data_IF_874091938248
#
_entry.id   IF_874091938248
#
_cell.length_a   1.000
_cell.length_b   1.000
_cell.length_c   1.000
_cell.angle_alpha   90.00
_cell.angle_beta   90.00
_cell.angle_gamma   90.00
#
_symmetry.space_group_name_H-M   'P 1'
#
loop_
_entity.id
_entity.type
_entity.pdbx_description
1 polymer ?
#
# COMPACT_ATOMS: atom_id res chain seq x y z
N UNK A 1 -31.12 41.82 35.94
CA UNK A 1 -29.58 41.60 35.17
C UNK A 1 -28.90 40.60 35.38
N UNK A 2 -29.18 39.46 34.56
CA UNK A 2 -28.07 37.95 34.51
C UNK A 2 -28.43 37.17 33.61
N UNK A 3 -26.98 37.67 32.86
CA UNK A 3 -27.08 37.46 31.47
C UNK A 3 -26.14 35.40 31.62
N UNK A 4 -27.30 34.76 30.67
CA UNK A 4 -27.51 33.49 30.23
C UNK A 4 -26.24 33.55 29.40
N UNK A 5 -25.20 33.28 29.02
CA UNK A 5 -23.96 33.14 27.77
C UNK A 5 -25.22 31.89 27.06
N UNK A 6 -25.35 31.48 25.84
CA UNK A 6 -25.18 30.34 25.34
C UNK A 6 -23.99 29.89 24.91
N UNK A 7 -23.71 29.10 25.37
CA UNK A 7 -22.29 28.26 24.48
C UNK A 7 -23.04 27.64 23.16
N UNK A 8 -23.83 27.77 21.73
CA UNK A 8 -23.80 26.64 20.49
C UNK A 8 -22.73 26.32 20.38
N UNK A 9 -22.32 24.98 20.26
CA UNK A 9 -21.02 23.91 19.97
C UNK A 9 -21.65 23.62 18.64
N UNK A 10 -21.11 24.72 17.69
CA UNK A 10 -20.89 24.41 16.22
C UNK A 10 -20.16 22.90 15.92
N UNK A 11 -20.77 21.76 15.92
CA UNK A 11 -20.23 20.72 15.55
C UNK A 11 -20.54 20.69 13.62
N UNK A 12 -18.92 21.18 12.97
CA UNK A 12 -18.98 21.44 11.54
C UNK A 12 -18.72 20.46 11.33
N UNK A 13 -19.87 19.46 10.59
CA UNK A 13 -19.94 18.50 9.24
C UNK A 13 -19.04 18.81 8.22
N UNK A 14 -18.10 18.50 8.28
CA UNK A 14 -17.01 18.95 6.79
C UNK A 14 -17.47 17.34 6.19
N UNK A 15 -18.33 17.78 5.09
CA UNK A 15 -18.95 16.97 4.29
C UNK A 15 -17.50 16.90 2.92
N UNK A 16 -17.11 16.02 3.28
CA UNK A 16 -15.88 15.66 2.27
C UNK A 16 -17.24 15.34 0.83
N UNK A 17 -16.78 15.79 -0.21
CA UNK A 17 -17.30 15.82 -1.43
C UNK A 17 -16.23 14.66 -1.97
N UNK A 18 -16.82 13.37 -2.00
CA UNK A 18 -16.42 12.38 -3.09
C UNK A 18 -16.20 12.87 -4.09
N UNK A 19 -15.13 13.48 -4.94
CA UNK A 19 -15.00 13.48 -6.36
C UNK A 19 -14.12 12.35 -6.51
N UNK A 20 -14.84 11.54 -7.56
CA UNK A 20 -14.39 10.35 -8.26
C UNK A 20 -13.15 10.24 -8.74
N UNK A 21 -12.37 9.49 -8.53
CA UNK A 21 -10.63 8.90 -9.07
C UNK A 21 -11.30 7.40 -10.21
N UNK A 22 -10.87 7.68 -11.04
CA UNK A 22 -11.23 6.63 -12.61
C UNK A 22 -10.64 5.37 -11.85
N UNK A 23 -11.97 4.21 -11.81
CA UNK A 23 -12.14 3.19 -11.30
C UNK A 23 -11.27 2.07 -11.95
N UNK A 24 -9.28 2.03 -11.94
CA UNK A 24 -8.71 0.94 -11.57
C UNK A 24 -9.23 0.31 -10.40
N UNK A 25 -10.00 -0.83 -10.75
CA UNK A 25 -10.48 -2.08 -9.88
C UNK A 25 -9.11 -2.20 -9.64
N UNK A 26 -8.57 -1.89 -8.30
CA UNK A 26 -7.62 -3.21 -7.34
C UNK A 26 -8.72 -3.86 -6.94
N UNK A 27 -8.20 -5.08 -7.35
CA UNK A 27 -9.38 -6.52 -6.55
C UNK A 27 -9.09 -5.80 -4.91
N UNK A 28 -10.02 -5.32 -4.29
CA UNK A 28 -10.50 -5.68 -2.94
C UNK A 28 -9.80 -6.69 -2.50
N UNK A 29 -9.11 -7.02 -1.64
CA UNK A 29 -8.88 -7.87 -1.12
C UNK A 29 -10.17 -8.81 0.14
N UNK A 30 -10.62 -9.47 -0.71
CA UNK A 30 -11.58 -10.91 -0.96
C UNK A 30 -10.51 -12.03 0.06
N UNK A 31 -10.28 -11.86 1.11
CA UNK A 31 -10.31 -13.20 1.95
C UNK A 31 -8.78 -13.77 1.78
N UNK A 32 -7.73 -13.17 0.31
CA UNK A 32 -6.45 -14.01 0.35
C UNK A 32 -5.68 -14.09 1.48
N UNK A 33 -5.57 -15.32 1.94
CA UNK A 33 -4.50 -14.83 3.31
C UNK A 33 -2.91 -14.98 2.74
N UNK A 34 -2.66 -15.45 1.56
CA UNK A 34 -1.40 -15.33 0.83
C UNK A 34 -1.56 -14.08 0.02
N UNK A 35 -1.06 -12.95 0.23
CA UNK A 35 -0.84 -11.78 -0.61
C UNK A 35 0.08 -10.93 -1.01
N UNK A 36 0.80 -10.52 -1.72
CA UNK A 36 1.74 -9.16 -1.68
C UNK A 36 1.00 -8.34 -2.03
N UNK A 37 1.19 -6.58 -1.63
CA UNK A 37 0.98 -5.64 -1.95
C UNK A 37 2.39 -4.94 -1.97
N UNK A 38 1.97 -3.79 -2.57
CA UNK A 38 3.06 -2.56 -3.05
C UNK A 38 2.65 -1.58 -3.25
N UNK A 39 2.74 -0.57 -2.30
CA UNK A 39 2.08 0.86 -2.46
C UNK A 39 3.59 1.70 -2.67
N UNK A 40 3.42 2.42 -3.44
CA UNK A 40 3.91 3.64 -4.20
C UNK A 40 3.97 4.69 -3.73
N UNK A 41 4.22 6.12 -3.11
CA UNK A 41 3.46 7.18 -2.30
C UNK A 41 4.84 8.51 -3.32
N UNK A 42 4.43 9.27 -3.83
CA UNK A 42 4.86 10.23 -4.15
C UNK A 42 3.91 11.52 -3.25
N UNK A 43 4.29 12.86 -3.69
CA UNK A 43 3.69 13.74 -3.10
C UNK A 43 2.79 14.09 -3.73
N UNK A 44 2.10 13.97 -5.20
CA UNK A 44 0.98 14.13 -5.96
C UNK A 44 0.24 12.72 -6.68
N UNK A 45 0.99 11.67 -5.94
CA UNK A 45 0.46 10.03 -6.67
C UNK A 45 0.50 8.95 -5.50
N UNK A 46 -0.43 7.90 -5.55
CA UNK A 46 -0.43 6.89 -4.95
C UNK A 46 -0.90 5.66 -5.81
N UNK A 47 0.32 4.68 -6.00
CA UNK A 47 -0.10 3.66 -7.06
C UNK A 47 0.18 2.44 -6.13
N UNK A 48 -1.06 1.56 -5.76
CA UNK A 48 -0.98 0.86 -5.04
C UNK A 48 -0.96 -0.77 -6.29
N UNK A 49 -0.39 -1.75 -5.96
CA UNK A 49 -0.25 -2.91 -6.80
C UNK A 49 -0.50 -4.11 -5.91
N UNK A 50 -1.35 -4.68 -5.97
CA UNK A 50 -1.77 -5.86 -5.16
C UNK A 50 -1.96 -7.01 -6.23
N UNK A 51 -1.53 -8.42 -5.04
CA UNK A 51 -1.99 -9.97 -6.13
C UNK A 51 -2.12 -10.62 -5.06
N UNK A 52 -3.07 -11.44 -4.62
CA UNK A 52 -3.29 -12.51 -3.88
C UNK A 52 -2.63 -14.08 -5.18
N UNK A 53 -2.54 -15.32 -3.97
CA UNK A 53 -1.90 -16.54 -4.23
C UNK A 53 -2.78 -17.59 -3.83
N UNK A 54 -2.81 -18.79 -3.93
CA UNK A 54 -3.65 -19.98 -3.51
C UNK A 54 -2.92 -20.37 -2.40
N UNK A 55 -1.49 -20.61 -2.90
CA UNK A 55 -0.63 -20.95 -2.01
C UNK A 55 0.32 -19.84 -1.54
N UNK A 56 1.08 -20.42 0.24
CA UNK A 56 1.98 -19.75 0.08
C UNK A 56 3.38 -20.02 -0.41
N UNK A 57 3.37 -21.25 -0.87
CA UNK A 57 4.64 -21.63 -2.06
C UNK A 57 4.14 -20.49 -3.34
N UNK A 58 3.19 -20.38 -4.27
CA UNK A 58 3.27 -19.48 -5.37
C UNK A 58 3.42 -18.25 -4.76
N UNK A 59 3.11 -17.59 -3.88
CA UNK A 59 3.65 -16.24 -3.48
C UNK A 59 5.36 -16.04 -3.22
N UNK A 60 5.71 -17.41 -2.54
CA UNK A 60 7.27 -16.94 -1.89
C UNK A 60 7.88 -17.38 -3.65
N UNK A 61 7.59 -18.22 -4.36
CA UNK A 61 8.15 -18.07 -5.86
C UNK A 61 8.05 -17.00 -6.90
N UNK A 62 6.74 -16.54 -7.02
CA UNK A 62 6.62 -15.36 -7.39
C UNK A 62 7.69 -14.02 -7.71
N UNK A 63 8.02 -13.97 -8.92
CA UNK A 63 9.24 -13.31 -8.94
C UNK A 63 8.39 -11.89 -9.64
N UNK A 64 9.02 -10.80 -8.48
CA UNK A 64 7.93 -9.22 -8.91
C UNK A 64 8.57 -8.84 -9.94
N UNK A 65 9.40 -9.11 -10.82
CA UNK A 65 10.62 -8.25 -11.36
C UNK A 65 9.84 -7.69 -12.32
N UNK A 66 9.33 -8.39 -13.40
CA UNK A 66 7.89 -7.77 -14.44
C UNK A 66 6.83 -7.28 -14.23
N UNK A 67 6.25 -7.33 -12.74
CA UNK A 67 5.47 -6.63 -12.26
C UNK A 67 6.04 -5.02 -11.66
N UNK A 68 6.97 -4.88 -11.23
CA UNK A 68 7.97 -3.90 -10.97
C UNK A 68 8.31 -2.97 -12.31
N UNK A 69 8.52 -3.63 -13.14
CA UNK A 69 8.86 -3.34 -14.42
C UNK A 69 7.90 -2.26 -15.23
N UNK A 70 6.44 -2.69 -14.70
CA UNK A 70 5.58 -2.09 -15.21
C UNK A 70 4.99 -0.96 -14.26
N UNK A 71 5.76 -0.08 -13.76
CA UNK A 71 5.20 0.75 -12.37
C UNK A 71 6.02 1.67 -13.61
N UNK A 72 5.23 3.03 -14.01
CA UNK A 72 5.89 3.90 -14.92
C UNK A 72 5.75 5.41 -13.71
N UNK A 73 6.76 5.63 -12.96
CA UNK A 73 6.92 6.78 -12.04
C UNK A 73 7.31 7.71 -13.49
N UNK A 74 6.93 8.68 -13.51
CA UNK A 74 7.02 9.82 -13.75
C UNK A 74 7.55 11.27 -13.13
N UNK A 75 9.36 11.14 -12.97
CA UNK A 75 9.38 12.56 -13.13
C UNK A 75 11.35 12.47 -12.73
N UNK A 76 11.96 13.10 -13.41
CA UNK A 76 13.43 13.32 -13.42
C UNK A 76 14.00 13.22 -11.83
N UNK A 77 13.43 14.18 -10.72
CA UNK A 77 13.30 14.62 -9.56
C UNK A 77 13.13 14.18 -8.22
N UNK A 78 11.95 12.96 -8.77
CA UNK A 78 11.00 12.68 -8.05
C UNK A 78 11.43 11.63 -6.79
N UNK A 79 11.36 11.47 -5.26
CA UNK A 79 11.84 10.67 -4.50
C UNK A 79 10.17 10.24 -3.72
N UNK A 80 10.33 8.87 -3.55
CA UNK A 80 9.08 8.39 -3.01
C UNK A 80 8.97 7.38 -1.84
N UNK A 81 7.78 7.30 -1.39
CA UNK A 81 8.51 6.72 -0.43
C UNK A 81 7.28 4.89 -0.66
N UNK A 82 7.69 3.81 -0.62
CA UNK A 82 7.11 2.45 -0.69
C UNK A 82 7.10 1.35 0.31
N UNK A 83 5.87 1.48 0.68
CA UNK A 83 5.53 0.33 1.56
C UNK A 83 5.06 -1.02 0.79
N UNK A 84 5.40 -2.07 1.14
CA UNK A 84 5.51 -3.36 1.47
C UNK A 84 4.79 -4.24 2.16
N UNK A 85 3.51 -4.76 1.87
CA UNK A 85 2.59 -6.08 2.76
C UNK A 85 2.84 -7.36 2.28
N UNK A 86 3.17 -7.88 3.31
CA UNK A 86 3.25 -9.86 2.62
C UNK A 86 2.34 -10.08 3.75
N UNK A 87 1.57 -10.87 3.12
CA UNK A 87 0.47 -11.80 4.11
C UNK A 87 0.79 -13.40 3.46
N UNK A 88 1.08 -14.12 4.38
CA UNK A 88 0.82 -15.49 4.46
C UNK A 88 -0.20 -16.04 5.71
N UNK A 89 -1.03 -17.23 4.70
CA UNK A 89 -2.33 -17.85 5.57
C UNK A 89 -1.16 -19.14 6.47
N UNK A 90 -1.96 -19.15 7.57
CA UNK A 90 -1.57 -19.96 8.83
C UNK A 90 -2.46 -20.57 9.20
N UNK A 91 -3.23 -21.77 8.54
CA UNK A 91 -4.34 -22.81 8.75
C UNK A 91 -5.53 -21.97 8.76
N UNK A 92 -5.77 -21.21 9.90
CA UNK A 92 -7.53 -20.53 9.85
C UNK A 92 -6.94 -18.79 10.29
N UNK A 93 -5.85 -18.83 9.99
CA UNK A 93 -5.12 -17.15 10.66
C UNK A 93 -4.11 -16.83 9.52
N UNK A 94 -3.69 -15.24 9.12
CA UNK A 94 -2.58 -15.03 8.80
C UNK A 94 -1.89 -14.56 9.94
N UNK A 95 -0.01 -14.29 9.17
CA UNK A 95 0.41 -13.57 9.81
C UNK A 95 0.60 -12.24 8.48
N UNK A 96 1.23 -11.15 8.91
CA UNK A 96 1.20 -9.70 7.92
C UNK A 96 2.34 -9.03 8.29
N UNK A 97 3.30 -9.21 7.67
CA UNK A 97 4.41 -8.11 8.14
C UNK A 97 4.57 -6.82 6.84
N UNK A 98 4.82 -5.26 7.52
CA UNK A 98 4.82 -4.91 6.64
C UNK A 98 6.16 -3.66 6.74
N UNK A 99 6.88 -3.19 5.95
CA UNK A 99 7.66 -2.09 5.62
C UNK A 99 7.66 -1.18 5.03
N UNK A 100 7.91 0.36 5.26
CA UNK A 100 8.20 1.30 4.54
C UNK A 100 9.62 1.81 4.48
N UNK A 101 9.80 2.41 3.26
CA UNK A 101 11.09 2.89 3.03
C UNK A 101 10.71 4.18 2.72
N UNK A 102 11.43 5.19 2.73
CA UNK A 102 11.32 6.79 2.50
C UNK A 102 12.03 6.91 1.42
N UNK A 103 12.16 8.23 0.97
CA UNK A 103 13.24 9.04 0.10
C UNK A 103 13.53 7.92 -0.42
N UNK A 104 13.58 7.54 -1.93
CA UNK A 104 13.16 6.54 -2.57
C UNK A 104 13.76 7.44 -3.66
N UNK A 105 14.83 7.30 -4.61
CA UNK A 105 14.71 8.20 -5.88
C UNK A 105 14.10 7.07 -6.55
N UNK A 106 13.01 7.56 -7.69
CA UNK A 106 12.04 7.01 -8.36
C UNK A 106 12.78 5.83 -9.43
N UNK A 107 14.18 6.42 -9.99
CA UNK A 107 15.35 4.79 -10.90
C UNK A 107 15.44 3.70 -9.95
N UNK A 108 15.63 3.86 -8.73
CA UNK A 108 15.77 3.28 -7.71
C UNK A 108 14.43 1.87 -6.94
N UNK A 109 13.41 2.69 -7.30
CA UNK A 109 12.10 2.27 -6.66
C UNK A 109 11.95 1.16 -6.76
N UNK A 110 12.21 -0.09 -8.46
CA UNK A 110 12.13 -1.59 -8.40
C UNK A 110 13.21 -1.81 -7.71
N UNK A 111 14.65 -1.85 -7.73
CA UNK A 111 15.70 -2.50 -6.98
C UNK A 111 15.11 -2.67 -5.55
N UNK A 112 14.73 -1.32 -4.39
CA UNK A 112 14.05 -1.07 -3.42
C UNK A 112 13.07 -2.12 -2.72
N UNK A 113 12.11 -2.14 -3.71
CA UNK A 113 10.85 -2.57 -3.97
C UNK A 113 11.04 -4.24 -3.48
N UNK A 114 12.09 -5.03 -4.84
CA UNK A 114 12.20 -6.38 -4.72
C UNK A 114 12.90 -6.56 -3.82
N UNK A 115 13.99 -5.99 -3.08
CA UNK A 115 14.65 -5.69 -1.75
C UNK A 115 13.86 -5.97 -0.63
N UNK A 116 12.81 -4.94 -0.41
CA UNK A 116 12.03 -5.44 0.64
C UNK A 116 11.70 -6.13 0.65
N UNK A 117 10.65 -6.81 -0.55
CA UNK A 117 9.61 -7.94 -0.58
C UNK A 117 10.67 -9.39 -0.30
N UNK A 118 11.86 -9.66 -0.29
CA UNK A 118 12.55 -10.52 -0.39
C UNK A 118 13.01 -10.91 1.47
N UNK A 119 13.21 -9.41 1.90
CA UNK A 119 13.54 -9.34 2.97
C UNK A 119 12.21 -9.86 4.25
N UNK A 120 10.65 -9.26 3.32
CA UNK A 120 9.86 -9.73 4.10
C UNK A 120 9.45 -11.10 4.23
N UNK A 121 9.75 -11.55 2.82
CA UNK A 121 9.67 -13.21 2.69
C UNK A 121 10.28 -13.67 3.52
N UNK A 122 11.55 -13.48 3.69
CA UNK A 122 12.61 -14.34 4.41
C UNK A 122 12.36 -13.98 5.97
N UNK A 123 11.36 -12.72 6.02
CA UNK A 123 10.98 -12.65 7.64
C UNK A 123 10.04 -13.55 8.36
N UNK A 124 9.02 -13.75 7.26
CA UNK A 124 8.30 -14.53 7.78
C UNK A 124 7.97 -15.74 7.33
N UNK A 125 8.84 -16.72 7.01
CA UNK A 125 8.84 -18.08 6.03
C UNK A 125 9.50 -18.52 7.45
#
# INVERSE_FOLDING_TARGET
MKKYNRIILVILAFSFSFIGIANNQIPELGENENSLQIEIKSESSLITVQRGFETSEELYAFDVSEWLASIDIKDEFCTVSITVKVRVGVDSNFVEVSATVSDIPCADVAAVARRTIQQLKAGIK
#
